data_IF_778102611427
#
_entry.id   IF_778102611427
#
_cell.length_a   1.000
_cell.length_b   1.000
_cell.length_c   1.000
_cell.angle_alpha   90.00
_cell.angle_beta   90.00
_cell.angle_gamma   90.00
#
_symmetry.space_group_name_H-M   'P 1'
#
loop_
_entity.id
_entity.type
_entity.pdbx_description
1 polymer ?
#
# COMPACT_ATOMS: atom_id res chain seq x y z
N UNK A 1 42.31 -58.39 -6.91
CA UNK A 1 41.03 -57.38 -7.75
C UNK A 1 40.88 -56.77 -6.27
N UNK A 2 41.12 -55.78 -5.57
CA UNK A 2 40.54 -55.12 -4.37
C UNK A 2 39.39 -54.34 -5.03
N UNK A 3 38.50 -54.02 -4.97
CA UNK A 3 37.24 -52.90 -5.56
C UNK A 3 36.59 -52.11 -4.33
N UNK A 4 37.51 -51.17 -4.13
CA UNK A 4 37.14 -49.70 -2.82
C UNK A 4 35.69 -49.35 -3.58
N UNK A 5 34.67 -49.59 -2.36
CA UNK A 5 33.68 -48.68 -2.97
C UNK A 5 33.49 -47.38 -2.11
N UNK A 6 34.09 -46.32 -3.16
CA UNK A 6 33.87 -44.68 -2.45
C UNK A 6 32.35 -44.48 -2.46
N UNK A 7 31.52 -44.12 -1.30
CA UNK A 7 30.22 -43.98 -0.73
C UNK A 7 30.54 -42.20 -1.03
N UNK A 8 29.79 -42.05 -2.04
CA UNK A 8 29.66 -40.23 -2.59
C UNK A 8 29.14 -39.28 -1.01
N UNK A 9 29.87 -38.10 -0.91
CA UNK A 9 29.52 -37.24 0.64
C UNK A 9 28.24 -36.72 1.02
N UNK A 10 27.47 -37.03 2.10
CA UNK A 10 26.63 -37.08 2.63
C UNK A 10 25.87 -35.59 2.29
N UNK A 11 24.43 -35.19 1.81
CA UNK A 11 24.17 -34.06 1.47
C UNK A 11 23.46 -33.57 3.05
N UNK A 12 24.27 -32.79 3.52
CA UNK A 12 23.80 -32.03 4.55
C UNK A 12 22.40 -31.55 4.79
N UNK A 13 21.33 -31.72 4.67
CA UNK A 13 20.22 -31.30 4.68
C UNK A 13 20.17 -29.84 6.03
N UNK A 14 20.08 -29.27 5.36
CA UNK A 14 19.99 -27.57 6.59
C UNK A 14 18.61 -28.05 6.98
N UNK A 15 18.38 -28.23 7.97
CA UNK A 15 17.05 -28.44 8.79
C UNK A 15 17.16 -26.57 9.01
N UNK A 16 15.84 -25.53 8.57
CA UNK A 16 15.77 -24.63 8.92
C UNK A 16 14.68 -24.80 10.28
N UNK A 17 15.38 -24.88 11.42
CA UNK A 17 14.18 -25.09 12.52
C UNK A 17 13.47 -23.44 12.41
N UNK A 18 12.14 -23.12 11.54
CA UNK A 18 11.28 -21.96 12.20
C UNK A 18 11.12 -22.05 13.22
N UNK A 19 11.90 -20.79 13.94
CA UNK A 19 11.67 -20.36 15.09
C UNK A 19 10.07 -19.83 15.10
N UNK A 20 9.38 -20.50 15.43
CA UNK A 20 7.99 -19.67 15.34
C UNK A 20 7.81 -18.80 16.65
N UNK A 21 7.89 -17.23 16.03
CA UNK A 21 7.70 -16.29 16.14
C UNK A 21 6.23 -16.16 17.50
N UNK A 22 6.04 -15.90 18.22
CA UNK A 22 5.24 -15.89 19.55
C UNK A 22 3.92 -14.91 18.51
N UNK A 23 2.68 -15.87 18.23
CA UNK A 23 1.63 -15.02 17.89
C UNK A 23 1.68 -13.54 18.53
N UNK A 24 1.97 -12.66 16.98
CA UNK A 24 1.33 -11.09 17.61
C UNK A 24 0.00 -11.28 17.95
N UNK A 25 -0.25 -10.14 19.50
CA UNK A 25 -1.77 -9.71 19.64
C UNK A 25 -1.93 -8.91 19.03
N UNK A 26 -2.87 -8.38 18.05
CA UNK A 26 -3.60 -7.33 17.82
C UNK A 26 -4.67 -6.90 18.71
N UNK A 27 -4.20 -5.47 18.94
CA UNK A 27 -5.28 -4.64 19.73
C UNK A 27 -5.66 -3.94 19.22
N UNK A 28 -6.82 -3.61 19.60
CA UNK A 28 -7.91 -2.86 18.92
C UNK A 28 -8.76 -2.17 20.31
N UNK A 29 -9.25 -0.73 19.81
CA UNK A 29 -10.00 0.06 20.42
C UNK A 29 -10.92 0.63 20.01
N UNK A 30 -12.58 0.45 19.80
CA UNK A 30 -13.42 0.55 19.12
C UNK A 30 -14.06 2.02 20.10
N UNK A 31 -14.10 2.71 19.71
CA UNK A 31 -14.74 4.23 19.87
C UNK A 31 -16.01 4.40 19.35
N UNK A 32 -17.27 4.21 19.49
CA UNK A 32 -18.39 4.37 18.74
C UNK A 32 -19.69 4.72 19.32
N UNK A 33 -20.61 3.91 18.65
CA UNK A 33 -22.10 3.71 19.50
C UNK A 33 -23.03 2.64 19.23
N UNK A 34 -24.40 2.81 18.85
CA UNK A 34 -25.08 1.40 18.83
C UNK A 34 -25.12 0.37 17.54
N UNK A 35 -24.17 1.33 16.70
CA UNK A 35 -24.14 0.65 15.01
C UNK A 35 -22.50 -0.07 15.53
N UNK A 36 -21.88 -0.16 16.27
CA UNK A 36 -20.77 -1.13 17.34
C UNK A 36 -21.25 -1.57 17.96
N UNK A 37 -21.87 -1.26 18.88
CA UNK A 37 -22.70 -2.05 20.27
C UNK A 37 -23.38 -3.29 19.93
N UNK A 38 -24.64 -2.79 19.15
CA UNK A 38 -25.59 -3.89 18.83
C UNK A 38 -24.74 -5.55 18.07
N UNK A 39 -25.31 -6.52 18.70
CA UNK A 39 -24.46 -7.94 18.92
C UNK A 39 -23.42 -7.79 18.83
N UNK A 40 -22.50 -6.92 19.60
CA UNK A 40 -21.42 -6.95 20.23
C UNK A 40 -20.07 -7.13 18.92
N UNK A 41 -20.18 -5.61 17.84
CA UNK A 41 -19.01 -6.22 17.15
C UNK A 41 -17.75 -6.30 17.55
N UNK A 42 -17.30 -6.26 18.71
CA UNK A 42 -15.96 -6.15 19.12
C UNK A 42 -15.38 -7.41 19.12
N UNK A 43 -16.94 -8.13 20.16
CA UNK A 43 -16.35 -9.77 20.12
C UNK A 43 -16.64 -10.42 18.90
N UNK A 44 -17.41 -10.19 17.88
CA UNK A 44 -17.40 -10.87 16.58
C UNK A 44 -16.26 -10.41 16.07
N UNK A 45 -15.37 -9.30 16.09
CA UNK A 45 -14.33 -9.48 15.23
C UNK A 45 -12.80 -10.39 16.04
N UNK A 46 -13.06 -10.60 17.00
CA UNK A 46 -12.38 -11.35 18.02
C UNK A 46 -12.23 -12.79 17.23
N UNK A 47 -13.74 -13.22 17.64
CA UNK A 47 -14.36 -14.55 16.97
C UNK A 47 -13.58 -14.97 15.87
N UNK A 48 -14.34 -13.63 14.52
CA UNK A 48 -13.40 -14.24 13.24
C UNK A 48 -12.08 -14.08 13.82
N UNK A 49 -10.84 -13.41 13.81
CA UNK A 49 -9.75 -13.52 14.35
C UNK A 49 -9.32 -14.93 14.41
N UNK A 50 -9.75 -15.18 16.03
CA UNK A 50 -9.49 -16.17 16.44
C UNK A 50 -9.43 -17.71 15.41
N UNK A 51 -10.46 -17.86 14.70
CA UNK A 51 -10.82 -18.98 14.19
C UNK A 51 -9.96 -19.09 12.82
N UNK A 52 -9.18 -17.56 12.65
CA UNK A 52 -8.11 -18.05 11.58
C UNK A 52 -6.65 -18.03 11.67
N UNK A 53 -6.72 -17.49 13.09
CA UNK A 53 -5.47 -18.43 13.70
C UNK A 53 -4.98 -16.79 14.60
N UNK A 54 -5.45 -16.13 14.06
CA UNK A 54 -4.86 -14.55 14.58
C UNK A 54 -5.50 -14.28 16.02
N UNK A 55 -4.74 -13.25 16.48
CA UNK A 55 -5.13 -12.86 18.13
C UNK A 55 -5.41 -12.07 18.45
N UNK A 56 -6.91 -11.59 18.21
CA UNK A 56 -7.18 -10.21 18.67
C UNK A 56 -7.16 -9.93 20.42
N UNK A 57 -7.15 -8.81 20.90
CA UNK A 57 -7.73 -8.38 22.73
C UNK A 57 -8.30 -6.92 22.00
N UNK A 58 -10.21 -6.58 22.31
CA UNK A 58 -10.18 -5.28 22.09
C UNK A 58 -10.62 -4.92 23.55
N UNK A 59 -11.06 -3.67 23.56
CA UNK A 59 -11.66 -2.84 24.02
C UNK A 59 -12.63 -1.81 23.79
N UNK A 60 -13.31 -1.12 24.16
CA UNK A 60 -14.29 -0.59 23.26
C UNK A 60 -15.54 0.94 24.38
N UNK A 61 -15.54 1.93 23.96
CA UNK A 61 -16.29 2.62 24.64
C UNK A 61 -17.86 2.69 23.77
N UNK A 62 -19.06 2.64 23.59
CA UNK A 62 -19.75 2.26 22.75
C UNK A 62 -20.79 2.84 23.14
N UNK A 63 -21.51 3.95 23.74
CA UNK A 63 -22.23 4.97 24.23
C UNK A 63 -23.43 5.23 23.07
N UNK A 64 -25.30 4.74 23.37
CA UNK A 64 -26.04 5.17 22.06
C UNK A 64 -26.12 6.11 21.66
N UNK A 65 -26.05 6.51 20.41
CA UNK A 65 -25.95 7.37 19.67
C UNK A 65 -24.64 8.38 19.17
N UNK A 66 -23.60 8.26 20.04
CA UNK A 66 -22.32 8.86 20.36
C UNK A 66 -21.95 9.17 18.68
N UNK A 67 -21.45 11.20 19.20
CA UNK A 67 -20.27 11.72 17.88
C UNK A 67 -19.13 11.59 18.75
N UNK A 68 -18.28 11.72 17.09
CA UNK A 68 -16.95 11.82 17.20
C UNK A 68 -16.85 12.99 18.34
N UNK A 69 -17.69 14.68 18.09
CA UNK A 69 -17.30 15.28 19.12
C UNK A 69 -17.33 15.04 20.51
N UNK A 70 -18.23 13.51 20.68
CA UNK A 70 -18.72 13.65 21.98
C UNK A 70 -17.61 12.78 22.64
N UNK A 71 -16.55 11.71 21.56
CA UNK A 71 -15.83 10.84 22.12
C UNK A 71 -14.06 11.73 22.32
N UNK A 72 -14.47 13.05 21.82
CA UNK A 72 -12.80 14.14 21.69
C UNK A 72 -12.99 14.68 22.78
N UNK A 73 -14.07 14.13 23.85
CA UNK A 73 -13.92 14.92 25.40
C UNK A 73 -14.95 14.10 26.44
N UNK A 74 -15.24 12.87 26.10
CA UNK A 74 -15.01 11.67 26.90
C UNK A 74 -13.88 11.01 27.87
N UNK A 75 -14.44 11.47 28.92
CA UNK A 75 -13.11 11.04 29.85
C UNK A 75 -13.26 9.32 29.44
N UNK A 76 -14.00 8.86 29.50
CA UNK A 76 -13.26 7.07 29.51
C UNK A 76 -13.18 6.64 28.09
N UNK A 77 -13.66 7.56 27.01
CA UNK A 77 -12.60 7.77 25.72
C UNK A 77 -11.21 7.85 25.58
N UNK A 78 -10.93 8.81 26.38
CA UNK A 78 -9.65 9.59 26.90
C UNK A 78 -8.42 8.36 27.26
N UNK A 79 -9.27 8.26 28.45
CA UNK A 79 -8.73 6.93 29.10
C UNK A 79 -8.34 5.91 28.39
N UNK A 80 -8.96 5.28 27.79
CA UNK A 80 -8.46 4.74 26.78
C UNK A 80 -8.23 4.39 25.82
N UNK A 81 -7.45 5.35 24.98
CA UNK A 81 -6.78 5.89 24.01
C UNK A 81 -5.56 5.71 24.91
N UNK A 82 -5.19 6.54 26.23
CA UNK A 82 -3.85 6.19 27.07
C UNK A 82 -3.80 4.60 27.99
N UNK A 83 -5.14 4.18 27.63
CA UNK A 83 -4.67 3.27 28.38
C UNK A 83 -3.12 2.09 27.92
N UNK A 84 -3.06 2.02 27.02
CA UNK A 84 -1.91 1.30 26.37
C UNK A 84 -1.63 1.61 24.91
N UNK A 85 -0.72 1.47 24.30
CA UNK A 85 -0.21 1.22 22.92
C UNK A 85 -1.30 0.56 22.06
N UNK A 86 -2.31 0.99 21.03
CA UNK A 86 -2.98 0.09 20.15
C UNK A 86 -2.18 -0.47 19.02
N UNK A 87 -2.87 -1.38 18.34
CA UNK A 87 -2.16 -1.21 17.12
C UNK A 87 -3.30 -0.28 15.90
N UNK A 88 -4.49 -0.43 16.61
CA UNK A 88 -6.00 -0.05 15.47
C UNK A 88 -6.45 0.76 17.22
N UNK A 89 -7.26 1.97 16.40
CA UNK A 89 -7.91 2.92 17.32
C UNK A 89 -8.80 3.02 16.10
N UNK A 90 -10.50 2.08 16.89
CA UNK A 90 -11.89 2.58 15.30
C UNK A 90 -12.39 3.90 15.88
N UNK A 91 -12.81 4.59 14.57
CA UNK A 91 -13.41 5.74 15.34
C UNK A 91 -14.81 5.75 14.19
N UNK A 92 -15.85 5.59 15.37
CA UNK A 92 -16.97 5.73 14.20
C UNK A 92 -17.70 6.97 14.43
N UNK A 93 -18.30 7.36 13.54
CA UNK A 93 -19.49 8.89 13.75
C UNK A 93 -20.88 7.78 13.63
N UNK A 94 -21.94 9.12 14.42
CA UNK A 94 -23.07 8.86 14.38
C UNK A 94 -23.46 8.77 12.91
N UNK A 95 -24.71 7.86 12.50
CA UNK A 95 -25.32 6.75 11.41
C UNK A 95 -25.34 7.80 10.39
N UNK A 96 -26.13 9.56 10.62
CA UNK A 96 -26.20 9.97 9.69
C UNK A 96 -25.64 11.88 9.75
N UNK A 97 -24.57 11.68 10.25
CA UNK A 97 -24.41 13.15 10.32
C UNK A 97 -22.64 12.63 9.30
N UNK A 98 -22.64 12.33 8.90
CA UNK A 98 -21.62 12.02 7.72
C UNK A 98 -22.77 12.03 6.46
N UNK A 99 -23.98 11.84 6.35
CA UNK A 99 -24.86 11.76 5.11
C UNK A 99 -25.24 13.20 5.16
N UNK A 100 -25.47 13.95 6.28
CA UNK A 100 -25.78 15.79 6.05
C UNK A 100 -24.81 16.76 4.93
N UNK A 101 -25.75 17.85 5.05
CA UNK A 101 -24.81 19.24 3.79
C UNK A 101 -23.47 19.31 4.37
N UNK A 102 -22.57 19.67 3.58
CA UNK A 102 -21.59 19.26 3.40
C UNK A 102 -21.01 20.40 4.58
N UNK A 103 -21.51 21.67 4.79
CA UNK A 103 -21.07 22.98 5.69
C UNK A 103 -21.65 22.35 7.10
N UNK A 104 -22.84 21.68 7.41
CA UNK A 104 -22.98 20.92 8.54
C UNK A 104 -21.68 19.50 9.06
N UNK A 105 -20.96 19.17 8.09
CA UNK A 105 -20.12 18.19 8.43
C UNK A 105 -19.05 18.43 8.22
N UNK A 106 -18.54 19.81 7.63
CA UNK A 106 -17.35 20.55 8.51
C UNK A 106 -17.48 21.00 9.45
N UNK A 107 -18.30 21.26 10.31
CA UNK A 107 -18.63 22.01 11.58
C UNK A 107 -18.82 21.01 12.50
N UNK A 108 -19.84 19.91 12.09
CA UNK A 108 -19.84 18.78 13.29
C UNK A 108 -19.14 17.42 13.23
N UNK A 109 -18.70 17.30 12.48
CA UNK A 109 -18.24 15.83 12.11
C UNK A 109 -16.07 16.19 11.54
N UNK A 110 -15.91 16.96 10.44
CA UNK A 110 -14.32 16.64 10.29
C UNK A 110 -13.37 17.40 11.47
N UNK A 111 -13.84 18.49 12.21
CA UNK A 111 -12.74 19.06 12.93
C UNK A 111 -12.49 17.97 14.33
N UNK A 112 -13.48 17.06 14.70
CA UNK A 112 -13.98 15.76 15.97
C UNK A 112 -13.07 14.38 15.29
N UNK A 113 -13.15 14.20 14.19
CA UNK A 113 -12.27 13.24 13.56
C UNK A 113 -10.77 13.65 13.34
N UNK A 114 -10.54 14.89 12.60
CA UNK A 114 -9.07 15.07 13.19
C UNK A 114 -8.58 15.43 14.80
N UNK A 115 -9.39 16.15 15.63
CA UNK A 115 -8.58 15.73 17.04
C UNK A 115 -8.43 14.40 17.62
N UNK A 116 -9.38 13.53 17.13
CA UNK A 116 -9.37 11.84 17.59
C UNK A 116 -8.06 11.64 17.06
N UNK A 117 -7.79 11.79 16.23
CA UNK A 117 -6.46 11.12 14.81
C UNK A 117 -5.42 11.68 15.99
N UNK A 118 -5.01 13.29 16.13
CA UNK A 118 -4.25 14.24 16.86
C UNK A 118 -3.84 13.18 18.13
N UNK A 119 -5.27 12.81 18.89
CA UNK A 119 -5.12 12.21 20.00
C UNK A 119 -4.63 10.96 20.36
N UNK A 120 -5.21 10.33 19.23
CA UNK A 120 -4.41 8.74 19.11
C UNK A 120 -2.61 8.47 19.10
N UNK A 121 -2.66 9.52 18.23
CA UNK A 121 -1.31 9.65 17.37
C UNK A 121 -0.24 10.56 18.29
N UNK A 122 -0.92 11.54 19.50
CA UNK A 122 0.08 11.70 20.33
C UNK A 122 -0.10 10.88 21.69
N UNK A 123 -0.65 9.98 21.96
CA UNK A 123 0.06 9.18 23.11
C UNK A 123 0.55 7.52 21.80
N UNK A 124 0.40 7.31 21.15
CA UNK A 124 1.07 6.37 19.84
C UNK A 124 1.39 6.96 18.37
N UNK A 125 2.37 7.57 17.74
CA UNK A 125 2.45 7.75 16.45
C UNK A 125 2.35 6.29 15.68
N UNK A 126 2.66 5.29 16.39
CA UNK A 126 2.65 3.83 15.11
C UNK A 126 1.17 3.03 14.98
N UNK A 127 0.43 3.79 16.47
CA UNK A 127 -0.90 2.87 16.18
C UNK A 127 -1.89 3.90 14.78
N UNK A 128 -2.35 2.85 14.53
CA UNK A 128 -3.16 3.34 13.14
C UNK A 128 -5.11 3.46 13.15
N UNK A 129 -5.22 4.82 13.67
CA UNK A 129 -6.48 5.27 13.49
C UNK A 129 -7.64 4.69 12.01
N UNK A 130 -8.51 4.27 12.05
CA UNK A 130 -9.72 3.54 11.46
C UNK A 130 -11.16 4.16 11.36
N UNK A 131 -11.09 5.00 10.46
CA UNK A 131 -12.68 5.34 10.09
C UNK A 131 -13.04 4.13 9.75
N UNK A 132 -14.72 3.81 10.62
CA UNK A 132 -15.32 3.03 10.51
C UNK A 132 -16.48 3.41 9.74
N UNK A 133 -16.52 3.57 7.94
CA UNK A 133 -17.51 3.08 7.16
C UNK A 133 -18.97 2.83 7.86
N UNK A 134 -19.62 3.53 8.34
CA UNK A 134 -21.36 2.93 8.75
C UNK A 134 -22.12 2.89 7.00
N UNK A 135 -23.30 2.77 7.03
CA UNK A 135 -23.99 1.92 5.97
C UNK A 135 -25.43 3.20 6.30
N UNK A 136 -25.90 3.46 5.26
CA UNK A 136 -27.00 3.90 4.90
C UNK A 136 -28.45 3.23 5.61
N UNK A 137 -29.31 3.38 6.19
CA UNK A 137 -30.74 3.33 5.93
C UNK A 137 -31.03 3.01 5.35
N UNK A 138 -32.21 1.36 5.70
CA UNK A 138 -32.77 0.83 4.68
C UNK A 138 -33.66 1.49 3.73
N UNK A 139 -34.10 2.37 4.16
CA UNK A 139 -35.07 3.18 2.92
C UNK A 139 -34.50 4.62 3.05
N UNK A 140 -33.34 4.90 3.48
CA UNK A 140 -32.67 5.88 3.45
C UNK A 140 -32.82 6.78 4.80
N UNK A 141 -32.45 8.07 4.86
CA UNK A 141 -33.42 9.05 6.37
C UNK A 141 -34.34 9.77 6.08
N UNK A 142 -35.51 8.90 6.26
CA UNK A 142 -36.89 9.91 5.44
C UNK A 142 -36.91 10.73 7.03
N UNK A 143 -36.26 10.89 8.15
CA UNK A 143 -37.02 11.98 8.67
C UNK A 143 -36.03 12.95 8.25
N UNK A 144 -34.96 13.31 7.85
CA UNK A 144 -34.26 14.17 7.61
C UNK A 144 -34.48 14.49 5.65
N UNK A 145 -35.04 13.26 4.80
CA UNK A 145 -35.20 13.79 3.60
C UNK A 145 -36.14 14.60 2.93
N UNK A 146 -37.36 15.24 4.00
CA UNK A 146 -37.93 16.59 3.41
C UNK A 146 -37.21 17.72 3.39
N UNK A 147 -36.03 17.91 4.18
CA UNK A 147 -35.03 19.04 4.48
C UNK A 147 -33.89 18.85 3.79
N UNK A 148 -33.42 17.44 3.79
CA UNK A 148 -31.91 17.22 2.97
C UNK A 148 -31.87 15.88 1.69
N UNK A 149 -32.97 16.44 0.60
CA UNK A 149 -33.44 15.28 -0.39
C UNK A 149 -32.84 13.96 -0.48
N UNK A 150 -31.36 14.01 -0.85
CA UNK A 150 -30.32 13.44 -0.93
C UNK A 150 -30.23 11.94 0.01
N UNK A 151 -30.53 12.39 0.94
CA UNK A 151 -30.79 10.71 2.19
C UNK A 151 -32.34 10.20 1.88
N UNK A 152 -33.19 10.73 0.92
CA UNK A 152 -34.11 10.07 0.91
C UNK A 152 -34.26 8.62 0.31
N UNK A 153 -33.28 7.98 0.03
CA UNK A 153 -32.91 6.94 -0.57
C UNK A 153 -31.35 6.25 0.13
N UNK A 154 -31.54 4.91 0.42
CA UNK A 154 -30.45 3.74 0.93
C UNK A 154 -28.92 4.54 -0.12
N UNK A 155 -29.60 4.68 -1.54
CA UNK A 155 -28.16 4.89 -2.30
C UNK A 155 -27.73 6.40 -2.37
N UNK A 156 -28.49 7.27 -2.10
CA UNK A 156 -28.09 8.71 -2.08
C UNK A 156 -27.37 8.94 -0.58
N UNK A 157 -28.07 8.46 0.59
CA UNK A 157 -27.33 8.40 1.87
C UNK A 157 -26.18 7.54 1.85
N UNK A 158 -25.90 6.19 1.30
CA UNK A 158 -24.68 5.59 1.27
C UNK A 158 -23.45 6.15 0.53
N UNK A 159 -23.62 6.93 -0.49
CA UNK A 159 -23.07 7.91 -1.60
C UNK A 159 -22.18 8.90 -0.21
N UNK A 160 -23.09 9.82 0.31
CA UNK A 160 -22.71 10.67 0.84
C UNK A 160 -22.01 10.17 2.36
N UNK A 161 -22.20 8.89 2.80
CA UNK A 161 -21.25 8.49 4.04
C UNK A 161 -19.77 8.10 2.85
N UNK A 162 -20.06 7.11 2.29
CA UNK A 162 -18.74 7.17 1.82
C UNK A 162 -17.59 8.20 1.27
N UNK A 163 -18.65 9.21 0.85
CA UNK A 163 -17.75 10.34 0.23
C UNK A 163 -16.88 11.07 1.88
N UNK A 164 -17.99 11.32 2.53
CA UNK A 164 -17.44 11.56 3.75
C UNK A 164 -16.59 11.18 4.96
N UNK A 165 -16.87 9.80 5.37
CA UNK A 165 -15.66 8.48 5.52
C UNK A 165 -14.20 8.33 4.33
N UNK A 166 -14.53 8.61 3.18
CA UNK A 166 -13.04 8.79 2.71
C UNK A 166 -12.44 9.85 2.62
N UNK A 167 -12.80 11.12 3.13
CA UNK A 167 -12.71 12.36 3.13
C UNK A 167 -11.59 12.25 4.43
N UNK A 168 -12.21 12.13 5.65
CA UNK A 168 -11.97 11.80 6.56
C UNK A 168 -10.33 11.08 6.71
N UNK A 169 -10.70 10.08 6.45
CA UNK A 169 -9.60 8.59 6.32
C UNK A 169 -8.23 9.92 5.58
N UNK A 170 -8.47 10.35 4.22
CA UNK A 170 -7.71 11.25 3.22
C UNK A 170 -7.15 11.85 3.85
N UNK A 171 -7.89 13.02 4.40
CA UNK A 171 -7.70 14.71 5.14
C UNK A 171 -6.68 13.88 6.42
N UNK A 172 -6.60 13.05 7.20
CA UNK A 172 -6.33 12.50 8.63
C UNK A 172 -5.02 11.35 8.32
N UNK A 173 -4.62 11.22 7.10
CA UNK A 173 -3.81 9.89 6.58
C UNK A 173 -4.20 8.87 7.47
N UNK A 174 -5.41 8.23 8.29
CA UNK A 174 -5.84 7.12 8.51
C UNK A 174 -6.83 6.30 7.55
N UNK A 175 -6.90 4.76 7.93
CA UNK A 175 -7.35 4.30 7.15
C UNK A 175 -9.11 3.99 6.93
N UNK A 176 -9.28 3.55 6.15
CA UNK A 176 -11.47 3.37 6.09
C UNK A 176 -11.47 2.07 6.59
N UNK A 177 -12.22 1.79 7.33
CA UNK A 177 -13.01 0.27 7.33
C UNK A 177 -14.01 0.28 6.47
N UNK A 178 -14.19 -0.24 5.24
CA UNK A 178 -15.55 0.26 4.72
C UNK A 178 -16.69 -0.48 4.39
N UNK A 179 -17.02 -0.85 5.96
CA UNK A 179 -18.33 -1.71 5.91
C UNK A 179 -19.73 -1.17 5.31
N UNK A 180 -19.74 0.31 5.21
CA UNK A 180 -20.66 0.35 4.43
C UNK A 180 -20.63 0.17 2.80
N UNK A 181 -19.90 0.19 2.48
CA UNK A 181 -19.69 -0.58 0.61
C UNK A 181 -19.45 -1.97 0.57
N UNK A 182 -19.20 -2.57 1.80
CA UNK A 182 -19.48 -4.12 1.79
C UNK A 182 -21.21 -4.62 2.31
N UNK A 183 -21.84 -3.56 2.90
CA UNK A 183 -23.14 -3.43 2.82
C UNK A 183 -23.83 -3.22 1.30
N UNK A 184 -23.14 -2.29 1.12
CA UNK A 184 -24.03 -1.82 -0.15
C UNK A 184 -23.35 -2.93 -1.43
N UNK A 185 -22.87 -4.00 -1.73
CA UNK A 185 -22.19 -4.85 -2.05
C UNK A 185 -23.32 -6.20 -2.27
N UNK A 186 -23.26 -6.32 -0.87
CA UNK A 186 -24.20 -7.51 -0.19
C UNK A 186 -25.45 -7.23 -0.49
N UNK A 187 -26.11 -5.60 -1.07
CA UNK A 187 -27.53 -5.55 -0.70
C UNK A 187 -28.03 -5.68 -2.80
N UNK A 188 -26.61 -5.46 -3.23
CA UNK A 188 -26.56 -5.55 -4.56
C UNK A 188 -26.85 -6.88 -5.37
N UNK A 189 -25.73 -7.69 -4.85
CA UNK A 189 -25.65 -9.18 -5.48
C UNK A 189 -26.44 -10.08 -4.68
N UNK A 190 -26.76 -9.91 -3.06
CA UNK A 190 -27.80 -10.92 -2.60
C UNK A 190 -29.13 -10.54 -1.98
N UNK A 191 -29.95 -9.82 -2.12
CA UNK A 191 -31.01 -9.09 -1.91
C UNK A 191 -31.66 -9.78 -0.82
N UNK A 192 -31.84 -11.27 -0.95
CA UNK A 192 -32.14 -12.00 -0.23
C UNK A 192 -31.74 -11.91 1.47
N UNK A 193 -30.67 -11.51 1.52
CA UNK A 193 -29.67 -11.51 2.81
C UNK A 193 -30.28 -10.14 3.52
N UNK A 194 -31.07 -10.60 4.27
CA UNK A 194 -31.48 -9.24 5.52
C UNK A 194 -30.47 -8.85 6.76
N UNK A 195 -29.70 -7.39 6.26
CA UNK A 195 -28.78 -6.96 7.36
C UNK A 195 -29.03 -5.68 8.14
N UNK A 196 -30.58 -6.05 8.23
CA UNK A 196 -30.84 -4.75 9.01
C UNK A 196 -31.74 -5.47 10.10
N UNK A 197 -31.86 -4.97 11.27
CA UNK A 197 -33.41 -5.14 12.47
C UNK A 197 -34.27 -4.16 11.91
N UNK A 198 -35.43 -4.65 12.35
CA UNK A 198 -37.00 -4.69 12.17
C UNK A 198 -36.66 -3.00 12.20
N UNK A 199 -35.91 -2.02 12.50
CA UNK A 199 -35.72 -0.83 12.75
C UNK A 199 -35.41 0.35 11.64
N UNK A 200 -35.15 -0.60 10.36
CA UNK A 200 -34.18 -0.78 9.55
C UNK A 200 -32.62 0.60 9.35
N UNK A 201 -32.86 -0.08 10.55
CA UNK A 201 -31.25 1.08 10.72
C UNK A 201 -29.82 0.18 11.59
N UNK A 202 -30.11 0.08 12.61
CA UNK A 202 -29.28 -1.14 13.25
C UNK A 202 -29.60 -2.61 12.90
N UNK A 203 -28.44 -3.18 13.25
CA UNK A 203 -27.68 -4.62 11.88
C UNK A 203 -28.59 -5.40 12.81
N UNK A 204 -28.94 -6.47 11.50
CA UNK A 204 -29.08 -7.98 12.09
C UNK A 204 -27.66 -8.75 12.54
N UNK A 205 -27.49 -9.53 12.72
CA UNK A 205 -26.32 -10.59 13.28
C UNK A 205 -25.92 -10.75 11.89
N UNK A 206 -26.82 -10.93 10.71
CA UNK A 206 -25.63 -10.83 9.58
C UNK A 206 -25.33 -9.83 9.19
N UNK A 207 -25.64 -8.28 9.10
CA UNK A 207 -25.75 -7.11 9.29
C UNK A 207 -23.61 -6.98 10.05
N UNK A 208 -23.93 -7.28 11.45
CA UNK A 208 -22.69 -7.64 12.15
C UNK A 208 -21.88 -7.83 11.92
N UNK A 209 -22.07 -9.34 11.32
CA UNK A 209 -21.25 -10.54 10.97
C UNK A 209 -20.47 -10.11 9.42
N UNK A 210 -21.22 -9.23 8.30
CA UNK A 210 -20.56 -8.60 7.66
C UNK A 210 -19.48 -7.94 7.83
N UNK A 211 -19.97 -6.61 8.98
CA UNK A 211 -19.37 -5.50 9.39
C UNK A 211 -17.89 -5.96 10.14
N UNK A 212 -17.96 -7.21 11.11
CA UNK A 212 -16.63 -8.12 11.58
C UNK A 212 -15.79 -8.16 10.63
N UNK A 213 -16.42 -9.17 9.64
CA UNK A 213 -15.75 -9.77 8.45
C UNK A 213 -14.95 -8.53 7.30
N UNK A 214 -15.41 -7.31 7.18
CA UNK A 214 -14.98 -6.10 6.92
C UNK A 214 -13.59 -5.28 7.56
N UNK A 215 -13.83 -5.44 8.63
CA UNK A 215 -13.17 -5.11 9.81
C UNK A 215 -11.44 -6.59 10.02
N UNK A 216 -12.11 -7.70 9.95
CA UNK A 216 -10.60 -8.70 9.89
C UNK A 216 -10.26 -8.12 8.38
N UNK A 217 -10.72 -8.05 7.49
CA UNK A 217 -10.18 -8.10 5.84
C UNK A 217 -9.52 -6.07 6.60
N UNK A 218 -9.52 -5.58 6.77
CA UNK A 218 -8.83 -4.50 7.30
C UNK A 218 -7.70 -3.92 7.99
N UNK A 219 -7.73 -5.06 8.97
CA UNK A 219 -6.51 -5.38 9.68
C UNK A 219 -5.73 -5.98 9.30
N UNK A 220 -6.04 -6.99 9.04
CA UNK A 220 -5.16 -8.19 8.93
C UNK A 220 -4.61 -8.45 7.25
N UNK A 221 -5.45 -7.17 6.45
CA UNK A 221 -5.79 -7.59 4.77
C UNK A 221 -5.62 -8.73 4.60
N UNK A 222 -6.33 -9.88 5.03
CA UNK A 222 -6.53 -11.22 4.82
C UNK A 222 -7.76 -11.21 4.64
N UNK A 223 -7.92 -12.53 3.93
CA UNK A 223 -9.69 -13.09 3.47
C UNK A 223 -9.91 -13.24 4.90
N UNK A 224 -11.36 -13.20 5.12
CA UNK A 224 -11.70 -13.47 6.44
C UNK A 224 -12.87 -15.66 5.82
N UNK A 225 -12.94 -15.25 4.45
CA UNK A 225 -13.42 -16.60 3.93
C UNK A 225 -12.74 -18.19 4.75
N UNK A 226 -13.98 -18.76 5.52
CA UNK A 226 -13.21 -19.80 6.28
C UNK A 226 -13.30 -19.10 7.45
N UNK A 227 -13.93 -18.33 8.20
CA UNK A 227 -13.68 -17.73 9.78
C UNK A 227 -15.16 -18.91 10.53
N UNK A 228 -15.00 -18.46 11.36
CA UNK A 228 -16.49 -18.75 12.41
C UNK A 228 -17.46 -18.37 11.72
N UNK A 229 -18.66 -18.81 11.84
CA UNK A 229 -19.73 -17.75 11.67
C UNK A 229 -20.85 -18.09 12.84
N UNK A 230 -21.38 -16.76 13.21
CA UNK A 230 -22.86 -16.68 14.80
C UNK A 230 -23.12 -18.17 14.32
N UNK A 231 -24.40 -18.66 15.20
CA UNK A 231 -24.96 -19.94 15.22
C UNK A 231 -26.27 -19.78 14.57
N UNK A 232 -26.85 -18.52 14.52
CA UNK A 232 -28.09 -17.72 14.00
C UNK A 232 -27.85 -17.71 12.35
N UNK A 233 -26.50 -17.64 12.24
CA UNK A 233 -26.70 -17.42 10.80
C UNK A 233 -26.09 -18.80 9.71
N UNK A 234 -27.03 -19.05 8.58
CA UNK A 234 -26.68 -20.19 7.97
C UNK A 234 -25.24 -20.17 7.23
N UNK A 235 -24.77 -21.82 7.03
CA UNK A 235 -23.38 -21.46 6.95
C UNK A 235 -22.52 -20.91 5.39
N UNK A 236 -23.80 -21.19 4.49
CA UNK A 236 -24.03 -20.26 3.21
C UNK A 236 -24.05 -18.98 2.94
N UNK A 237 -24.97 -18.75 3.77
CA UNK A 237 -25.18 -16.82 3.55
C UNK A 237 -23.78 -16.29 4.83
N UNK A 238 -23.20 -16.92 5.86
CA UNK A 238 -22.06 -16.44 6.00
C UNK A 238 -20.63 -16.57 5.38
N UNK A 239 -20.60 -17.65 4.21
CA UNK A 239 -19.63 -17.43 3.24
C UNK A 239 -19.81 -16.41 2.03
N UNK A 240 -21.03 -16.30 2.03
CA UNK A 240 -21.30 -15.50 0.78
C UNK A 240 -20.77 -14.14 1.72
N UNK A 241 -21.20 -13.81 2.66
CA UNK A 241 -20.93 -12.06 3.94
C UNK A 241 -19.23 -12.10 3.82
N UNK A 242 -18.82 -12.97 4.50
CA UNK A 242 -16.92 -13.40 4.08
C UNK A 242 -16.67 -13.02 2.38
N UNK A 243 -17.12 -13.65 1.96
CA UNK A 243 -16.40 -13.12 0.35
C UNK A 243 -17.01 -11.71 0.24
N UNK A 244 -17.96 -11.50 0.43
CA UNK A 244 -18.26 -9.51 -0.25
C UNK A 244 -17.38 -8.78 0.96
N UNK A 245 -17.16 -9.32 2.13
CA UNK A 245 -16.12 -8.04 2.55
C UNK A 245 -14.77 -8.78 2.01
N UNK A 246 -13.86 -9.79 1.54
CA UNK A 246 -13.04 -10.34 1.11
C UNK A 246 -12.42 -9.12 -0.19
N UNK A 247 -13.86 -8.87 -0.96
CA UNK A 247 -14.11 -8.96 -2.48
C UNK A 247 -13.70 -7.13 -2.25
N UNK A 248 -14.46 -6.38 -1.07
CA UNK A 248 -14.57 -5.03 -1.38
C UNK A 248 -13.60 -4.61 -0.67
N UNK A 249 -12.35 -4.96 0.40
CA UNK A 249 -11.41 -4.69 1.08
C UNK A 249 -10.27 -4.98 -0.10
N UNK A 250 -10.02 -6.26 -0.08
CA UNK A 250 -8.66 -6.78 -1.26
C UNK A 250 -8.36 -5.98 -2.09
N UNK A 251 -9.55 -5.99 -2.73
CA UNK A 251 -9.60 -5.96 -4.15
C UNK A 251 -9.06 -4.31 -4.35
N UNK A 252 -9.15 -3.43 -3.41
CA UNK A 252 -8.90 -1.76 -3.55
C UNK A 252 -8.70 -0.78 -2.15
N UNK A 253 -7.40 -1.93 -1.37
CA UNK A 253 -6.89 -1.35 -0.12
C UNK A 253 -6.35 -0.11 -0.23
N UNK A 254 -6.16 0.98 -1.56
CA UNK A 254 -5.51 2.07 -1.48
C UNK A 254 -6.56 2.95 -1.98
N UNK A 255 -8.35 2.59 -1.80
CA UNK A 255 -9.29 3.38 -2.08
C UNK A 255 -9.37 3.49 -0.89
N UNK A 256 -9.35 2.83 -0.03
CA UNK A 256 -9.91 2.65 1.95
C UNK A 256 -8.55 3.32 2.72
N UNK A 257 -7.54 3.90 2.00
CA UNK A 257 -6.32 4.44 2.65
C UNK A 257 -5.49 3.66 3.55
N UNK A 258 -5.80 1.86 3.16
CA UNK A 258 -5.26 0.96 3.83
C UNK A 258 -3.79 1.28 3.60
N UNK A 259 -2.94 1.07 4.53
CA UNK A 259 -1.57 0.95 4.27
C UNK A 259 -0.47 1.95 4.02
N UNK A 260 -1.42 3.19 3.67
CA UNK A 260 -0.74 4.34 3.20
C UNK A 260 0.21 4.82 4.18
N UNK A 261 0.38 4.59 4.97
CA UNK A 261 1.52 4.64 6.09
C UNK A 261 2.66 3.40 6.61
N UNK A 262 2.31 2.31 5.44
CA UNK A 262 3.32 1.03 5.67
C UNK A 262 4.72 1.47 4.50
N UNK A 263 5.75 1.07 5.31
CA UNK A 263 7.08 1.40 4.20
C UNK A 263 7.05 0.56 2.82
N UNK A 264 7.35 0.98 1.69
CA UNK A 264 7.42 0.41 0.31
C UNK A 264 8.47 0.13 0.29
N UNK A 265 8.82 -1.26 -0.13
CA UNK A 265 10.18 -1.86 -0.41
C UNK A 265 10.89 -1.48 -2.06
N UNK A 266 9.99 -0.83 -2.69
CA UNK A 266 10.02 -0.61 -4.11
C UNK A 266 11.57 0.20 -4.34
N UNK A 267 12.28 -0.53 -5.61
CA UNK A 267 13.51 -0.37 -5.73
C UNK A 267 13.63 -0.22 -7.63
N UNK A 268 14.38 0.33 -7.68
CA UNK A 268 15.23 0.01 -9.24
C UNK A 268 16.76 -0.16 -9.82
N UNK A 269 17.11 -0.38 -10.82
CA UNK A 269 18.29 -0.78 -10.89
C UNK A 269 19.10 -0.05 -12.09
N UNK A 270 20.34 0.18 -11.87
CA UNK A 270 21.06 1.07 -13.50
C UNK A 270 22.31 -0.07 -13.39
N UNK A 271 22.49 -0.83 -14.33
CA UNK A 271 23.85 -1.46 -14.74
C UNK A 271 25.13 -0.72 -15.34
N UNK A 272 25.86 -0.31 -14.41
CA UNK A 272 27.12 0.44 -14.46
C UNK A 272 28.61 -0.38 -15.71
N UNK A 273 27.89 -1.54 -15.70
CA UNK A 273 28.95 -2.40 -16.09
C UNK A 273 30.34 -2.85 -15.46
N UNK A 274 30.44 -3.93 -16.06
CA UNK A 274 31.77 -4.88 -15.24
C UNK A 274 31.38 -5.80 -14.03
N UNK A 275 29.96 -6.11 -13.99
CA UNK A 275 29.66 -6.62 -13.41
C UNK A 275 28.59 -5.54 -11.93
N UNK A 276 28.83 -4.66 -12.24
CA UNK A 276 28.00 -3.36 -11.14
C UNK A 276 26.85 -3.27 -11.84
N UNK A 277 25.74 -3.35 -10.27
CA UNK A 277 25.19 -2.30 -10.42
C UNK A 277 24.74 -1.13 -9.40
N UNK A 278 24.17 -0.43 -9.43
CA UNK A 278 23.38 0.59 -9.21
C UNK A 278 22.29 0.17 -8.53
N UNK A 279 21.33 0.29 -7.37
CA UNK A 279 20.43 0.01 -7.18
C UNK A 279 19.90 1.07 -6.12
N UNK A 280 18.13 1.69 -6.90
CA UNK A 280 18.12 3.12 -6.28
C UNK A 280 17.05 2.51 -5.31
N UNK A 281 16.50 2.88 -4.43
CA UNK A 281 15.48 2.41 -3.10
C UNK A 281 14.30 3.73 -3.67
N UNK A 282 13.31 3.38 -3.90
CA UNK A 282 12.15 4.16 -4.27
C UNK A 282 11.45 4.25 -3.31
N UNK A 283 11.71 3.96 -1.44
CA UNK A 283 11.16 3.22 -0.39
C UNK A 283 10.44 4.74 0.13
N UNK A 284 9.62 4.61 0.42
CA UNK A 284 8.61 6.16 1.14
C UNK A 284 8.15 5.12 2.81
N UNK A 285 8.01 6.23 3.71
CA UNK A 285 7.91 5.63 5.10
C UNK A 285 8.84 4.39 5.52
N UNK A 286 10.33 4.10 4.78
CA UNK A 286 11.34 3.93 5.32
C UNK A 286 12.24 4.39 6.32
N UNK A 287 13.06 3.84 7.19
CA UNK A 287 13.88 3.92 8.35
C UNK A 287 15.05 3.21 8.34
N UNK A 288 14.49 1.70 7.71
CA UNK A 288 16.00 0.87 7.87
C UNK A 288 16.12 0.01 6.55
N UNK A 289 17.10 -0.42 5.73
CA UNK A 289 17.25 -1.28 4.72
C UNK A 289 18.07 -2.21 5.21
N UNK A 290 17.97 -3.38 3.93
CA UNK A 290 18.36 -4.68 4.23
C UNK A 290 18.15 -5.20 2.91
N UNK A 291 18.99 -5.25 1.98
CA UNK A 291 19.03 -6.10 0.77
C UNK A 291 19.92 -7.29 0.93
N UNK A 292 19.45 -8.08 -0.14
CA UNK A 292 20.04 -9.74 -0.66
C UNK A 292 20.30 -9.60 -1.98
N UNK A 293 21.28 -9.61 -2.55
CA UNK A 293 21.77 -9.74 -3.77
C UNK A 293 21.46 -11.08 -4.99
N UNK A 294 20.92 -12.18 -4.01
CA UNK A 294 21.20 -13.35 -4.50
C UNK A 294 22.56 -14.07 -4.88
N UNK A 295 23.47 -13.54 -4.61
CA UNK A 295 25.02 -14.12 -4.50
C UNK A 295 25.23 -14.95 -2.81
N UNK A 296 24.83 -14.52 -1.98
CA UNK A 296 25.06 -14.39 -0.55
C UNK A 296 25.76 -12.76 -0.30
N UNK A 297 25.83 -12.33 -0.60
CA UNK A 297 26.14 -10.53 -0.15
C UNK A 297 25.04 -9.92 0.00
N UNK A 298 25.08 -8.55 0.83
CA UNK A 298 23.60 -7.96 1.80
C UNK A 298 24.69 -6.58 1.97
N UNK A 299 23.86 -5.36 1.70
CA UNK A 299 23.83 -4.48 2.24
C UNK A 299 22.40 -3.79 2.97
N UNK A 300 22.83 -2.34 4.05
CA UNK A 300 22.42 -1.99 4.13
C UNK A 300 22.00 0.25 4.24
N UNK A 301 22.79 0.36 3.21
CA UNK A 301 22.63 1.47 2.82
C UNK A 301 20.84 1.42 1.87
N UNK A 302 20.69 2.86 2.07
CA UNK A 302 19.32 2.87 0.95
C UNK A 302 19.56 2.71 -0.12
N UNK A 303 20.91 3.13 -1.04
CA UNK A 303 21.04 3.16 -2.53
C UNK A 303 22.73 2.26 -2.66
N UNK A 304 22.66 1.23 -2.66
CA UNK A 304 24.21 0.47 -2.45
C UNK A 304 24.24 0.41 -4.06
N UNK A 305 25.04 0.82 -4.02
CA UNK A 305 26.12 -0.11 -5.55
C UNK A 305 26.75 -1.60 -5.06
N UNK A 306 26.37 -2.34 -5.96
CA UNK A 306 26.79 -3.99 -5.89
C UNK A 306 27.92 -4.28 -6.87
N UNK A 307 28.88 -5.21 -6.60
CA UNK A 307 29.68 -6.00 -7.74
C UNK A 307 29.42 -7.13 -7.68
N UNK A 308 29.01 -7.97 -8.66
CA UNK A 308 28.34 -9.55 -8.86
C UNK A 308 30.14 -10.08 -9.87
N UNK A 309 30.46 -10.97 -8.58
CA UNK A 309 32.11 -11.60 -9.00
C UNK A 309 31.80 -12.22 -10.28
N UNK A 310 30.12 -12.85 -10.55
CA UNK A 310 30.21 -13.99 -12.13
C UNK A 310 28.93 -12.54 -12.58
N UNK A 311 29.03 -13.35 -14.54
CA UNK A 311 28.05 -12.94 -14.67
C UNK A 311 26.55 -14.05 -14.40
N UNK A 312 25.05 -13.22 -14.49
CA UNK A 312 24.11 -14.37 -14.32
C UNK A 312 23.03 -13.88 -13.87
N UNK A 313 22.05 -14.62 -13.58
CA UNK A 313 20.72 -14.06 -13.35
C UNK A 313 20.30 -14.22 -11.68
N UNK A 314 20.52 -12.56 -11.09
CA UNK A 314 20.08 -12.87 -9.36
C UNK A 314 18.91 -12.15 -8.80
N UNK A 315 18.24 -13.02 -7.98
CA UNK A 315 17.22 -12.75 -7.15
C UNK A 315 17.24 -11.62 -6.21
N UNK A 316 17.58 -10.45 -6.44
CA UNK A 316 17.31 -9.13 -5.09
C UNK A 316 16.53 -9.47 -4.64
N UNK A 317 16.39 -9.27 -3.22
CA UNK A 317 15.29 -8.37 -1.87
C UNK A 317 15.70 -7.71 -1.63
N UNK A 318 15.16 -6.48 -1.36
CA UNK A 318 15.11 -5.33 -0.95
C UNK A 318 13.81 -5.43 0.38
N UNK A 319 14.49 -5.64 1.30
CA UNK A 319 13.40 -5.32 3.06
C UNK A 319 13.87 -4.42 3.62
N UNK A 320 12.89 -3.48 3.92
CA UNK A 320 12.67 -2.05 4.71
C UNK A 320 11.74 -2.44 5.45
N UNK A 321 11.93 -1.51 7.20
CA UNK A 321 11.08 -1.33 8.60
C UNK A 321 11.24 0.03 8.51
N UNK A 322 9.97 0.13 8.98
CA UNK A 322 9.51 2.03 9.38
C UNK A 322 9.89 2.52 10.56
N UNK A 323 9.92 3.52 11.45
CA UNK A 323 9.83 3.62 12.50
C UNK A 323 8.83 2.98 13.98
N UNK A 324 7.75 2.33 13.58
CA UNK A 324 7.14 1.64 14.02
C UNK A 324 7.23 -0.18 14.10
N UNK A 325 8.31 -0.56 13.02
CA UNK A 325 8.55 -2.17 13.16
C UNK A 325 7.98 -2.53 12.20
N UNK A 326 6.83 -2.02 11.56
CA UNK A 326 6.02 -2.14 9.99
C UNK A 326 7.36 -3.09 8.71
N UNK A 327 7.28 -3.50 8.16
CA UNK A 327 8.35 -4.10 7.12
C UNK A 327 7.96 -4.36 5.97
N UNK A 328 8.22 -4.23 4.82
CA UNK A 328 7.56 -4.42 3.34
C UNK A 328 9.17 -4.63 2.46
N UNK A 329 8.49 -6.31 1.63
CA UNK A 329 9.67 -6.70 1.20
C UNK A 329 9.43 -7.20 -0.63
N UNK A 330 10.39 -6.13 -1.64
CA UNK A 330 10.30 -6.04 -2.70
C UNK A 330 11.38 -6.97 -3.25
N UNK A 331 10.96 -7.85 -4.41
CA UNK A 331 12.05 -9.04 -5.04
C UNK A 331 12.05 -8.56 -6.81
N UNK A 332 13.25 -8.06 -7.33
CA UNK A 332 13.27 -8.14 -8.47
C UNK A 332 14.41 -9.08 -9.11
N UNK A 333 14.61 -9.63 -10.62
CA UNK A 333 15.64 -10.22 -11.42
C UNK A 333 16.49 -9.74 -11.57
N UNK A 334 17.62 -9.41 -11.32
CA UNK A 334 19.06 -8.80 -12.33
C UNK A 334 19.81 -9.44 -13.27
N UNK A 335 19.94 -8.99 -14.32
CA UNK A 335 20.83 -9.45 -14.99
C UNK A 335 22.16 -8.98 -15.64
N UNK A 336 22.84 -9.62 -14.74
CA UNK A 336 24.68 -9.04 -14.77
C UNK A 336 25.09 -10.00 -15.80
N UNK A 337 25.82 -9.07 -16.76
CA UNK A 337 26.31 -9.58 -18.08
C UNK A 337 27.63 -9.92 -17.77
N UNK A 338 28.65 -10.71 -18.10
CA UNK A 338 29.86 -11.31 -17.79
C UNK A 338 31.08 -10.08 -18.61
N UNK A 339 32.38 -10.04 -18.78
CA UNK A 339 33.42 -9.88 -19.47
C UNK A 339 33.62 -10.31 -20.63
N UNK A 340 32.02 -10.97 -21.60
CA UNK A 340 31.64 -11.02 -22.53
C UNK A 340 31.02 -9.41 -22.83
N UNK A 341 31.47 -8.56 -23.61
CA UNK A 341 30.75 -7.58 -24.59
C UNK A 341 29.00 -8.39 -24.53
N UNK A 342 28.05 -8.00 -24.24
CA UNK A 342 26.85 -8.74 -24.52
C UNK A 342 26.70 -8.32 -26.04
N UNK A 343 26.88 -9.89 -26.89
CA UNK A 343 26.01 -9.44 -28.20
C UNK A 343 24.38 -9.07 -27.56
N UNK A 344 24.12 -7.57 -27.33
CA UNK A 344 22.86 -7.17 -27.48
C UNK A 344 22.31 -7.01 -29.17
N UNK A 345 21.20 -7.09 -29.27
CA UNK A 345 19.94 -7.01 -30.38
C UNK A 345 20.32 -5.56 -29.87
N UNK A 346 20.76 -4.51 -30.78
CA UNK A 346 20.71 -3.04 -31.00
C UNK A 346 19.76 -2.59 -30.74
N UNK A 347 19.84 -1.67 -29.31
CA UNK A 347 19.77 -0.26 -29.09
C UNK A 347 20.59 0.60 -29.24
N UNK A 348 19.99 1.71 -30.60
CA UNK A 348 21.86 1.50 -31.34
C UNK A 348 22.50 2.77 -31.15
N UNK A 349 22.36 3.40 -30.05
CA UNK A 349 23.25 4.67 -30.15
C UNK A 349 23.94 4.92 -28.80
N UNK A 350 25.33 4.67 -28.75
CA UNK A 350 25.96 4.67 -27.55
C UNK A 350 27.08 5.98 -28.07
N UNK A 351 27.13 6.92 -26.82
CA UNK A 351 27.65 8.46 -26.63
C UNK A 351 28.49 8.33 -25.12
N UNK A 352 30.09 8.57 -25.63
CA UNK A 352 30.77 8.78 -24.39
C UNK A 352 31.87 9.72 -24.75
N UNK A 353 32.46 10.09 -23.84
CA UNK A 353 33.78 11.09 -23.80
C UNK A 353 35.15 10.65 -23.76
N UNK A 354 36.10 11.03 -24.95
CA UNK A 354 37.49 10.65 -24.98
C UNK A 354 38.16 11.73 -24.96
N UNK A 355 38.74 12.30 -23.78
CA UNK A 355 39.49 13.63 -24.02
C UNK A 355 38.21 14.68 -24.31
N UNK A 356 39.02 15.74 -25.10
CA UNK A 356 38.23 16.46 -25.69
C UNK A 356 37.37 16.50 -26.64
N UNK A 357 37.09 14.81 -26.83
CA UNK A 357 36.27 14.18 -28.24
C UNK A 357 35.05 13.59 -27.41
N UNK A 358 33.98 13.89 -28.13
CA UNK A 358 32.76 12.92 -28.41
C UNK A 358 32.98 12.42 -28.76
N UNK A 359 32.66 10.72 -28.40
CA UNK A 359 32.53 9.22 -29.17
C UNK A 359 31.48 9.11 -29.43
N UNK A 360 30.38 8.59 -30.70
CA UNK A 360 29.00 8.49 -30.74
C UNK A 360 29.38 7.44 -31.72
N UNK A 361 28.48 6.38 -31.41
CA UNK A 361 27.86 5.35 -32.23
C UNK A 361 26.72 4.98 -32.56
N UNK A 362 26.34 5.51 -33.88
CA UNK A 362 24.83 5.41 -34.42
C UNK A 362 24.67 3.98 -35.12
N UNK A 363 22.90 3.64 -35.48
CA UNK A 363 22.86 2.68 -36.48
C UNK A 363 22.61 2.98 -37.78
N UNK A 364 22.09 4.23 -38.10
CA UNK A 364 21.50 5.17 -39.13
C UNK A 364 22.40 6.00 -39.51
N UNK A 365 22.37 6.67 -40.32
CA UNK A 365 22.68 8.63 -40.91
C UNK A 365 21.54 9.11 -40.03
N UNK A 366 22.03 10.50 -39.37
CA UNK A 366 21.06 11.18 -38.66
C UNK A 366 21.73 12.01 -38.28
N UNK A 367 20.83 12.94 -37.44
CA UNK A 367 21.15 14.78 -36.96
C UNK A 367 21.50 14.17 -35.29
N UNK A 368 22.37 14.64 -34.92
CA UNK A 368 23.11 14.83 -33.49
C UNK A 368 23.10 16.49 -33.33
N UNK A 369 22.55 16.38 -32.10
CA UNK A 369 22.51 18.05 -31.38
C UNK A 369 22.97 18.07 -30.33
N UNK A 370 24.45 18.79 -29.94
CA UNK A 370 24.35 19.11 -28.54
C UNK A 370 24.00 20.10 -28.22
N UNK A 371 23.52 20.19 -26.45
CA UNK A 371 22.61 20.90 -25.60
C UNK A 371 23.33 21.38 -24.32
N UNK A 372 23.34 22.69 -24.00
CA UNK A 372 23.69 23.19 -22.91
C UNK A 372 22.66 23.02 -22.01
N UNK A 373 23.43 22.72 -20.82
CA UNK A 373 22.34 22.83 -19.31
C UNK A 373 21.30 23.84 -19.11
N UNK A 374 21.21 24.81 -19.65
CA UNK A 374 20.53 26.54 -19.93
C UNK A 374 19.88 26.39 -20.86
N UNK A 375 19.71 25.23 -21.75
CA UNK A 375 19.05 24.78 -23.34
C UNK A 375 18.95 25.49 -24.49
N UNK A 376 20.41 25.91 -24.31
CA UNK A 376 20.81 26.72 -25.57
C UNK A 376 21.59 25.57 -26.56
N UNK A 377 21.50 25.65 -27.82
CA UNK A 377 22.08 24.63 -29.12
C UNK A 377 23.54 25.16 -28.75
N UNK A 378 24.44 24.03 -28.65
CA UNK A 378 25.86 24.24 -28.73
C UNK A 378 26.67 23.86 -30.18
N UNK A 379 26.01 22.76 -30.29
CA UNK A 379 26.20 22.46 -32.06
C UNK A 379 25.17 21.37 -32.51
N UNK A 380 25.80 21.13 -33.55
CA UNK A 380 24.65 20.12 -34.38
C UNK A 380 25.38 19.16 -35.26
N UNK A 381 25.30 18.13 -35.45
CA UNK A 381 26.19 17.92 -36.58
C UNK A 381 25.26 16.46 -37.37
N UNK A 382 25.62 16.45 -38.72
CA UNK A 382 24.68 15.48 -39.56
C UNK A 382 25.96 14.22 -39.85
N UNK A 383 25.52 13.06 -39.15
CA UNK A 383 26.09 11.60 -39.18
C UNK A 383 25.87 11.05 -40.32
N UNK A 384 27.13 10.72 -41.45
CA UNK A 384 26.38 10.35 -42.86
C UNK A 384 26.96 8.64 -43.20
N UNK A 385 26.39 8.09 -42.07
CA UNK A 385 26.62 6.81 -42.03
C UNK A 385 26.53 6.05 -40.68
N UNK A 386 25.62 4.36 -40.23
CA UNK A 386 26.00 4.16 -39.11
C UNK A 386 27.28 3.82 -38.84
N UNK A 387 27.48 3.19 -37.54
CA UNK A 387 28.62 3.12 -36.82
C UNK A 387 29.40 4.38 -35.75
N UNK A 388 31.22 4.39 -35.50
CA UNK A 388 31.47 5.12 -35.19
C UNK A 388 31.83 6.45 -35.30
N UNK A 389 31.06 7.80 -34.47
CA UNK A 389 31.78 9.35 -35.21
C UNK A 389 32.54 9.68 -33.73
N UNK A 390 33.45 10.39 -34.29
CA UNK A 390 34.44 11.51 -33.46
C UNK A 390 33.95 12.72 -33.94
N UNK A 391 33.56 13.40 -32.67
CA UNK A 391 33.31 14.94 -33.10
C UNK A 391 34.56 15.72 -31.88
N UNK A 392 34.68 16.50 -31.86
CA UNK A 392 35.49 17.07 -31.08
C UNK A 392 34.77 18.61 -30.25
N UNK A 393 35.31 18.34 -29.18
CA UNK A 393 34.08 19.47 -28.17
C UNK A 393 35.12 20.36 -27.68
N UNK A 394 34.58 21.87 -28.69
CA UNK A 394 34.91 22.87 -27.80
C UNK A 394 34.95 23.02 -25.86
N UNK A 395 36.17 22.91 -26.02
CA UNK A 395 36.34 22.94 -23.98
C UNK A 395 35.01 23.05 -23.55
N UNK A 396 34.16 21.79 -22.91
CA UNK A 396 33.10 22.63 -22.29
C UNK A 396 33.26 22.84 -20.91
N UNK A 397 32.99 24.03 -20.31
CA UNK A 397 33.42 24.23 -18.99
C UNK A 397 32.01 23.49 -18.30
N UNK A 398 31.28 22.96 -18.75
CA UNK A 398 29.71 22.79 -18.43
C UNK A 398 29.32 21.26 -18.88
N UNK A 399 28.51 20.57 -18.37
CA UNK A 399 28.08 19.82 -18.45
C UNK A 399 27.11 19.77 -19.78
N UNK A 400 27.16 18.77 -20.98
CA UNK A 400 26.29 18.70 -22.00
C UNK A 400 25.42 17.87 -22.03
N UNK A 401 24.16 17.88 -22.90
CA UNK A 401 23.41 16.53 -22.87
C UNK A 401 23.29 16.78 -24.94
N UNK A 402 23.27 15.56 -25.23
CA UNK A 402 22.77 15.31 -26.57
C UNK A 402 21.72 14.74 -27.16
N UNK A 403 21.09 15.11 -27.91
CA UNK A 403 19.70 14.65 -28.81
C UNK A 403 20.31 13.93 -30.13
N UNK A 404 20.56 12.50 -30.02
CA UNK A 404 20.54 11.98 -31.99
C UNK A 404 18.83 11.67 -32.61
N UNK A 405 18.74 12.06 -33.57
CA UNK A 405 17.62 11.64 -34.49
C UNK A 405 17.74 10.99 -35.74
N UNK A 406 17.62 9.36 -36.09
CA UNK A 406 18.26 8.59 -37.37
C UNK A 406 16.70 9.29 -38.53
N UNK A 407 17.30 9.39 -39.40
CA UNK A 407 16.73 10.10 -40.67
C UNK A 407 15.73 8.72 -41.17
N UNK A 408 15.69 7.34 -40.39
CA UNK A 408 14.80 6.12 -40.56
C UNK A 408 13.95 5.93 -39.37
N UNK A 409 13.94 7.12 -38.67
CA UNK A 409 12.75 7.34 -37.74
C UNK A 409 13.25 7.04 -36.26
N UNK A 410 14.02 6.70 -35.53
CA UNK A 410 14.39 6.67 -34.16
C UNK A 410 14.86 7.79 -33.95
N UNK A 411 14.77 8.18 -32.21
CA UNK A 411 15.13 9.12 -31.60
C UNK A 411 15.92 8.75 -30.41
N UNK A 412 16.71 8.88 -29.41
CA UNK A 412 17.81 9.14 -28.32
C UNK A 412 18.24 10.47 -27.90
N UNK A 413 18.33 10.49 -26.41
CA UNK A 413 18.83 11.18 -25.95
C UNK A 413 19.86 10.63 -24.78
N UNK A 414 20.76 12.01 -23.80
CA UNK A 414 21.62 11.64 -22.55
C UNK A 414 22.31 12.72 -22.53
N UNK A 415 22.95 12.38 -21.41
CA UNK A 415 23.77 13.44 -20.76
C UNK A 415 25.21 12.96 -20.81
N UNK A 416 26.10 14.19 -21.52
CA UNK A 416 27.45 14.29 -21.03
C UNK A 416 28.29 15.09 -20.40
N UNK A 417 29.30 14.19 -19.02
CA UNK A 417 29.93 14.39 -18.15
C UNK A 417 31.03 14.61 -18.98
N UNK A 418 31.34 15.30 -20.05
CA UNK A 418 33.26 15.34 -20.21
C UNK A 418 33.83 16.09 -19.41
N UNK A 419 34.73 15.74 -18.64
CA UNK A 419 36.12 16.52 -18.17
C UNK A 419 36.95 17.68 -18.71
#
# INVERSE_FOLDING_TARGET
MQRHLILPPACALALATALTAPAQTTRILFLGNSYTGVNDLPTLVEQVATSLGDTVVADANMPGGYTLAQHSTNSTSLALIDAQPWDFVVLQEQSQLPSFPQGQVDTDVFPYAAQLVDLVRQHDSCTTPVFYMTWGRENGDQQNCANWPPVCTYAGMQALLRERYLQMATDNSAACAPAGAAWAHVRDQHPGIDLYASDGSHPSVAGSYLVACTMYATFFRSSPVGAYHPAALHPDTAGLLQQAAAAVVLDSLATWNIGVLDPDAGFSTFDLGGGVVQFDAVADNALAHTWSFGDGSTATTADPDHSYGAPGTYTVLHHVTDACGRTDTASATVAVGGVGLPEMAPSAVRAWCAGDRLRIEVPAPGLLRLVRTDGTLAAAHTLRGPGLHTIALERPAAPLAWWFAATTGGRWQGLLLCP
#
